data_IF_080773280419
#
_entry.id   IF_080773280419
#
_cell.length_a   1.000
_cell.length_b   1.000
_cell.length_c   1.000
_cell.angle_alpha   90.00
_cell.angle_beta   90.00
_cell.angle_gamma   90.00
#
_symmetry.space_group_name_H-M   'P 1'
#
loop_
_entity.id
_entity.type
_entity.pdbx_description
1 polymer ?
#
# COMPACT_ATOMS: atom_id res chain seq x y z
N UNK A 1 0.85 -17.34 22.89
CA UNK A 1 2.15 -16.13 22.57
C UNK A 1 1.48 -16.62 20.94
N UNK A 2 2.01 -15.64 20.42
CA UNK A 2 1.52 -15.37 18.61
C UNK A 2 0.17 -14.77 17.78
N UNK A 3 -0.07 -13.19 18.90
CA UNK A 3 -1.11 -12.64 17.73
C UNK A 3 -0.34 -11.18 17.16
N UNK A 4 0.53 -11.10 18.55
CA UNK A 4 1.03 -9.71 18.17
C UNK A 4 1.91 -8.54 16.90
N UNK A 5 2.20 -10.24 16.16
CA UNK A 5 2.80 -9.17 14.83
C UNK A 5 1.96 -9.00 13.84
N UNK A 6 1.10 -9.56 13.40
CA UNK A 6 -0.12 -9.19 12.34
C UNK A 6 -0.62 -8.23 12.42
N UNK A 7 -1.08 -7.72 13.80
CA UNK A 7 -2.01 -6.47 14.04
C UNK A 7 -1.29 -5.04 13.65
N UNK A 8 0.13 -5.00 13.86
CA UNK A 8 1.29 -3.85 13.80
C UNK A 8 1.60 -3.58 12.11
N UNK A 9 1.25 -4.19 11.47
CA UNK A 9 1.64 -4.35 9.93
C UNK A 9 0.89 -3.68 8.91
N UNK A 10 -0.64 -4.05 8.97
CA UNK A 10 -1.66 -3.05 8.81
C UNK A 10 -1.43 -1.58 9.05
N UNK A 11 -1.16 -1.61 10.01
CA UNK A 11 -1.37 -0.25 10.62
C UNK A 11 -0.55 0.70 10.01
N UNK A 12 0.57 0.57 9.76
CA UNK A 12 1.65 1.19 9.21
C UNK A 12 1.36 1.20 7.31
N UNK A 13 0.78 0.17 7.27
CA UNK A 13 0.22 0.31 5.30
C UNK A 13 -1.01 1.52 5.63
N UNK A 14 -1.87 1.57 6.45
CA UNK A 14 -3.43 2.35 6.47
C UNK A 14 -2.68 3.96 6.58
N UNK A 15 -1.55 4.02 7.63
CA UNK A 15 -0.86 5.46 8.18
C UNK A 15 -0.24 6.37 6.67
N UNK A 16 0.52 5.14 6.12
CA UNK A 16 1.52 5.90 4.85
C UNK A 16 0.28 6.20 3.85
N UNK A 17 -0.64 5.13 3.64
CA UNK A 17 -1.86 5.11 2.44
C UNK A 17 -2.65 7.00 2.75
N UNK A 18 -2.53 6.83 3.96
CA UNK A 18 -3.21 8.27 4.38
C UNK A 18 -2.15 9.65 4.37
N UNK A 19 -0.86 9.57 4.62
CA UNK A 19 0.11 10.09 4.33
C UNK A 19 0.08 10.38 2.99
N UNK A 20 0.18 9.27 2.08
CA UNK A 20 0.50 9.78 0.90
C UNK A 20 -1.03 10.03 -0.11
N UNK A 21 -2.20 10.49 0.88
CA UNK A 21 -3.60 11.24 0.58
C UNK A 21 -4.24 9.98 -0.60
N UNK A 22 -4.16 8.33 -0.48
CA UNK A 22 -4.58 7.67 -0.47
C UNK A 22 -5.35 6.31 0.14
N UNK A 23 -6.35 7.76 1.46
CA UNK A 23 -7.10 7.35 2.34
C UNK A 23 -8.23 6.53 1.60
N UNK A 24 -8.86 6.76 0.50
CA UNK A 24 -9.85 5.90 0.04
C UNK A 24 -9.54 5.00 -0.65
N UNK A 25 -8.20 4.31 -0.40
CA UNK A 25 -7.63 2.67 -0.76
C UNK A 25 -7.48 2.23 0.27
N UNK A 26 -7.64 2.91 1.45
CA UNK A 26 -7.47 1.75 2.54
C UNK A 26 -8.11 0.63 2.48
N UNK A 27 -8.97 0.89 2.05
CA UNK A 27 -10.12 -0.83 2.40
C UNK A 27 -9.78 -1.64 1.17
N UNK A 28 -9.57 -1.09 -0.20
CA UNK A 28 -8.80 -2.06 -1.51
C UNK A 28 -7.50 -2.88 -0.91
N UNK A 29 -6.73 -2.10 -0.47
CA UNK A 29 -5.80 -2.71 0.24
C UNK A 29 -5.98 -3.71 1.65
N UNK A 30 -6.88 -3.53 2.12
CA UNK A 30 -6.99 -4.40 3.30
C UNK A 30 -7.81 -5.41 3.27
N UNK A 31 -9.11 -5.38 1.71
CA UNK A 31 -10.06 -6.32 1.02
C UNK A 31 -8.87 -7.12 0.55
N UNK A 32 -7.39 -6.92 -0.13
CA UNK A 32 -6.29 -7.92 -0.59
C UNK A 32 -5.43 -8.10 0.26
N UNK A 33 -5.36 -7.84 1.31
CA UNK A 33 -4.47 -8.35 2.48
C UNK A 33 -3.05 -7.80 2.46
N UNK A 34 -3.39 -6.47 1.67
CA UNK A 34 -2.09 -5.97 1.29
C UNK A 34 -1.27 -5.00 2.88
N UNK A 35 -0.47 -5.49 3.48
CA UNK A 35 0.42 -5.56 4.36
C UNK A 35 1.88 -5.14 4.10
N UNK A 36 2.43 -4.19 4.98
CA UNK A 36 3.69 -3.75 4.27
C UNK A 36 4.68 -4.45 3.57
N UNK A 37 4.78 -5.54 4.58
CA UNK A 37 5.84 -6.93 3.45
C UNK A 37 5.09 -6.86 1.94
N UNK A 38 3.98 -7.16 1.80
CA UNK A 38 3.65 -7.32 0.75
C UNK A 38 3.26 -5.87 -0.18
N UNK A 39 3.19 -4.67 0.30
CA UNK A 39 3.44 -3.51 -0.40
C UNK A 39 4.45 -3.31 -1.39
N UNK A 40 6.12 -3.88 -0.51
CA UNK A 40 7.33 -4.14 -0.47
C UNK A 40 7.23 -4.48 -1.81
N UNK A 41 6.26 -6.17 -2.10
CA UNK A 41 7.00 -7.34 -2.90
C UNK A 41 6.06 -6.51 -4.62
N UNK A 42 4.98 -5.35 -4.35
CA UNK A 42 4.16 -5.63 -5.33
C UNK A 42 4.87 -4.91 -6.47
N UNK A 43 4.20 -5.84 -7.65
CA UNK A 43 4.65 -5.41 -9.12
C UNK A 43 3.94 -4.25 -9.76
N UNK A 44 4.38 -3.88 -10.56
CA UNK A 44 3.93 -3.10 -11.64
C UNK A 44 2.00 -3.47 -12.24
N UNK A 45 2.03 -4.29 -12.10
CA UNK A 45 0.90 -5.28 -12.84
C UNK A 45 0.04 -5.61 -11.83
N UNK A 46 0.39 -5.58 -10.17
CA UNK A 46 -0.69 -6.23 -9.49
C UNK A 46 -0.61 -4.13 -8.80
N UNK A 47 -0.01 -3.15 -9.02
CA UNK A 47 -0.21 -1.67 -8.99
C UNK A 47 -0.79 -1.74 -9.79
N UNK A 48 -1.07 -1.66 -11.12
CA UNK A 48 -2.12 -1.42 -12.61
C UNK A 48 -3.28 -1.37 -11.46
N UNK A 49 -3.72 -2.81 -10.97
CA UNK A 49 -4.85 -3.49 -10.66
C UNK A 49 -5.60 -2.68 -9.52
N UNK A 50 -4.88 -2.42 -8.70
CA UNK A 50 -5.03 -0.99 -7.25
C UNK A 50 -5.43 0.31 -7.43
N UNK A 51 -4.72 0.76 -8.46
CA UNK A 51 -4.07 1.93 -8.70
C UNK A 51 -4.67 1.84 -10.57
N UNK A 52 -5.61 2.02 -10.54
CA UNK A 52 -6.05 1.74 -12.31
C UNK A 52 -6.13 3.62 -13.32
N UNK A 53 -5.55 4.46 -12.12
CA UNK A 53 -5.40 5.80 -12.49
C UNK A 53 -3.99 6.25 -12.75
N UNK A 54 -3.72 6.36 -14.09
CA UNK A 54 -2.25 6.74 -14.31
C UNK A 54 -1.02 7.64 -13.58
N UNK A 55 -2.49 8.76 -13.09
CA UNK A 55 -1.79 9.74 -12.17
C UNK A 55 -1.67 8.98 -10.68
N UNK A 56 -2.52 9.01 -9.85
CA UNK A 56 -2.56 7.97 -8.65
C UNK A 56 -1.54 7.18 -9.27
N UNK A 57 -1.15 6.42 -10.11
CA UNK A 57 0.17 5.08 -9.74
C UNK A 57 1.42 5.92 -9.71
N UNK A 58 1.93 6.75 -10.81
CA UNK A 58 2.68 7.68 -10.82
C UNK A 58 3.12 8.42 -9.57
N UNK A 59 1.82 9.16 -9.00
CA UNK A 59 2.13 9.48 -7.41
C UNK A 59 2.53 8.62 -6.13
N UNK A 60 1.85 7.64 -6.44
CA UNK A 60 2.15 6.52 -5.62
C UNK A 60 3.93 5.85 -5.47
N UNK A 61 3.94 5.69 -7.02
CA UNK A 61 4.96 5.15 -7.47
C UNK A 61 6.40 6.43 -7.21
N UNK A 62 6.20 7.52 -6.80
CA UNK A 62 7.51 8.81 -6.44
C UNK A 62 7.68 8.61 -4.90
N UNK A 63 5.96 8.23 -4.44
CA UNK A 63 5.65 8.38 -2.40
C UNK A 63 6.61 6.57 -2.14
N UNK A 64 6.56 5.95 -2.92
CA UNK A 64 6.71 4.80 -2.63
C UNK A 64 7.96 3.86 -2.68
N UNK A 65 8.64 4.88 -3.77
CA UNK A 65 10.27 4.77 -3.88
C UNK A 65 11.19 5.79 -3.76
N UNK A 66 11.78 6.19 -2.88
CA UNK A 66 12.03 7.18 -2.11
C UNK A 66 13.57 7.52 -2.86
N UNK A 67 14.15 6.07 -2.98
CA UNK A 67 15.54 6.07 -3.70
C UNK A 67 15.28 5.76 -4.70
N UNK A 68 15.79 5.70 -5.91
CA UNK A 68 16.44 4.82 -6.83
C UNK A 68 17.59 5.98 -7.63
#
# INVERSE_FOLDING_TARGET
>A
MCISYFVMADELTENLLRQWGFSHKIEDFKDQSIDYATLQILTEAELTQLLPVLGERARFRQLWAPER
#
